data_IF_185790397858
#
_entry.id   IF_185790397858
#
_cell.length_a   1.000
_cell.length_b   1.000
_cell.length_c   1.000
_cell.angle_alpha   90.00
_cell.angle_beta   90.00
_cell.angle_gamma   90.00
#
_symmetry.space_group_name_H-M   'P 1'
#
loop_
_entity.id
_entity.type
_entity.pdbx_description
1 polymer ?
#
# COMPACT_ATOMS: atom_id res chain seq x y z
N UNK A 1 4.92 -12.27 -9.78
CA UNK A 1 3.62 -11.74 -8.89
C UNK A 1 3.93 -12.90 -8.09
N UNK A 2 3.09 -13.13 -6.57
CA UNK A 2 3.14 -14.13 -5.85
C UNK A 2 1.44 -14.34 -5.86
N UNK A 3 1.68 -16.14 -5.46
CA UNK A 3 0.37 -16.44 -6.09
C UNK A 3 -0.86 -15.99 -4.89
N UNK A 4 -1.92 -16.06 -5.45
CA UNK A 4 -3.36 -15.42 -4.92
C UNK A 4 -2.99 -15.40 -3.51
N UNK A 5 -2.74 -14.82 -2.53
CA UNK A 5 -2.92 -14.62 -1.49
C UNK A 5 -4.40 -15.08 -1.13
N UNK A 6 -5.31 -16.39 -1.08
CA UNK A 6 -6.68 -16.25 -1.10
C UNK A 6 -6.64 -17.80 0.16
N UNK A 7 -5.97 -17.40 1.36
CA UNK A 7 -5.96 -18.23 1.99
C UNK A 7 -7.25 -17.68 3.42
N UNK A 8 -8.33 -18.47 3.59
CA UNK A 8 -9.02 -17.82 4.86
C UNK A 8 -7.91 -17.82 6.20
N UNK A 9 -7.74 -16.91 6.74
CA UNK A 9 -6.78 -16.48 7.73
C UNK A 9 -7.32 -16.24 8.85
N UNK A 10 -7.53 -16.51 9.89
CA UNK A 10 -7.94 -16.08 11.52
C UNK A 10 -6.64 -14.78 11.64
N UNK A 11 -7.37 -13.73 12.64
CA UNK A 11 -6.62 -12.95 13.16
C UNK A 11 -4.96 -13.54 13.95
N UNK A 12 -5.30 -14.45 14.59
CA UNK A 12 -4.06 -14.93 15.53
C UNK A 12 -3.19 -15.47 14.29
N UNK A 13 -3.57 -16.11 13.27
CA UNK A 13 -2.79 -16.82 11.98
C UNK A 13 -1.36 -15.36 11.68
N UNK A 14 -2.93 -14.32 11.36
CA UNK A 14 -2.13 -13.14 10.73
C UNK A 14 -0.94 -12.38 11.63
N UNK A 15 -1.66 -12.40 13.07
CA UNK A 15 -0.62 -11.95 14.09
C UNK A 15 0.84 -12.75 14.52
N UNK A 16 0.75 -13.81 14.32
CA UNK A 16 1.93 -14.99 14.25
C UNK A 16 2.94 -14.84 13.30
N UNK A 17 2.14 -14.50 11.89
CA UNK A 17 2.93 -14.32 10.62
C UNK A 17 3.41 -12.67 10.69
N UNK A 18 2.58 -11.61 10.88
CA UNK A 18 3.71 -10.47 11.25
C UNK A 18 4.42 -10.42 12.56
N UNK A 19 4.51 -11.48 13.59
CA UNK A 19 5.89 -11.19 14.24
C UNK A 19 6.65 -11.99 13.67
N UNK A 20 6.94 -12.62 12.50
CA UNK A 20 7.70 -13.76 11.93
C UNK A 20 8.89 -13.04 10.71
N UNK A 21 8.32 -11.53 11.11
CA UNK A 21 9.64 -10.70 10.02
C UNK A 21 10.97 -11.03 10.60
N UNK A 22 11.94 -11.28 9.24
CA UNK A 22 12.11 -12.19 8.87
C UNK A 22 12.94 -13.15 9.56
N UNK A 23 12.45 -14.27 10.32
CA UNK A 23 13.66 -15.58 10.94
C UNK A 23 13.25 -16.48 9.78
N UNK A 24 13.52 -16.33 8.21
CA UNK A 24 13.63 -16.96 7.25
C UNK A 24 14.71 -16.63 6.80
N UNK A 25 15.68 -17.19 6.59
CA UNK A 25 17.23 -17.08 5.80
C UNK A 25 17.09 -16.81 4.27
N UNK A 26 15.78 -17.58 3.88
CA UNK A 26 15.98 -17.42 2.29
C UNK A 26 14.57 -16.70 1.55
N UNK A 27 14.38 -16.20 1.21
CA UNK A 27 12.99 -16.25 0.67
C UNK A 27 12.70 -16.75 -1.03
N UNK A 28 11.98 -17.61 -1.48
CA UNK A 28 11.96 -18.17 -2.81
C UNK A 28 11.85 -17.34 -3.97
N UNK A 29 11.97 -16.09 -3.60
CA UNK A 29 11.59 -15.06 -4.53
C UNK A 29 13.00 -13.74 -4.14
N UNK A 30 13.39 -13.47 -5.02
CA UNK A 30 14.70 -11.88 -4.79
C UNK A 30 13.41 -11.06 -4.32
N UNK A 31 13.55 -10.52 -3.18
CA UNK A 31 13.49 -9.51 -2.49
C UNK A 31 14.23 -8.30 -2.60
N UNK A 32 14.01 -7.56 -3.33
CA UNK A 32 14.68 -5.97 -3.75
C UNK A 32 13.47 -5.34 -2.32
N UNK A 33 14.95 -4.97 -1.48
CA UNK A 33 14.22 -4.15 -0.40
C UNK A 33 13.56 -2.93 -1.15
N UNK A 34 12.38 -2.73 -0.59
CA UNK A 34 11.66 -1.93 -1.10
C UNK A 34 10.78 -0.82 -0.15
N UNK A 35 11.12 0.71 -0.20
CA UNK A 35 10.17 1.22 0.84
C UNK A 35 8.63 1.85 0.39
N UNK A 36 7.72 1.17 1.27
CA UNK A 36 6.21 1.69 1.48
C UNK A 36 6.14 3.49 1.77
N UNK A 37 5.54 3.88 0.88
CA UNK A 37 5.18 5.23 1.65
C UNK A 37 3.12 4.76 1.27
N UNK A 38 2.81 5.40 2.44
CA UNK A 38 1.85 5.46 2.51
C UNK A 38 1.04 7.16 2.82
N UNK A 39 0.19 7.88 2.38
CA UNK A 39 0.05 9.37 2.34
C UNK A 39 -1.66 8.97 2.84
N UNK A 40 -1.45 9.55 3.67
CA UNK A 40 -3.20 9.61 4.69
C UNK A 40 -3.76 11.28 4.56
N UNK A 41 -4.71 10.94 3.52
CA UNK A 41 -5.07 12.64 2.74
C UNK A 41 -6.98 12.78 3.38
N UNK A 42 -7.25 13.59 3.28
CA UNK A 42 -8.49 13.75 2.90
C UNK A 42 -9.19 14.05 1.91
N UNK A 43 -8.29 14.39 0.70
CA UNK A 43 -8.74 15.21 -0.67
C UNK A 43 -7.40 14.35 -1.40
N UNK A 44 -6.86 15.29 -2.53
CA UNK A 44 -5.63 15.08 -3.55
C UNK A 44 -4.55 14.94 -2.50
N UNK A 45 -3.62 14.28 -2.54
CA UNK A 45 -1.74 14.10 -2.39
C UNK A 45 -1.34 15.72 -2.23
N UNK A 46 -1.43 16.18 -1.14
CA UNK A 46 -0.40 17.20 -1.00
C UNK A 46 0.92 17.63 -1.47
N UNK A 47 1.54 18.52 -2.41
CA UNK A 47 2.54 18.44 -2.80
C UNK A 47 2.84 17.04 -3.97
N UNK A 48 2.02 16.74 -4.74
CA UNK A 48 1.96 15.99 -5.52
C UNK A 48 2.96 16.44 -6.73
N UNK A 49 3.20 17.06 -7.17
CA UNK A 49 4.34 17.67 -7.99
C UNK A 49 5.34 17.49 -7.45
N UNK A 50 5.83 17.60 -6.11
CA UNK A 50 6.92 17.66 -5.70
C UNK A 50 7.29 15.50 -5.72
N UNK A 51 6.38 15.21 -4.91
CA UNK A 51 6.85 13.74 -4.98
C UNK A 51 6.55 12.85 -6.33
N UNK A 52 6.29 13.35 -7.20
CA UNK A 52 6.53 13.18 -8.70
C UNK A 52 7.85 12.91 -8.96
N UNK A 53 8.80 14.37 -8.38
CA UNK A 53 9.94 14.31 -8.82
C UNK A 53 10.80 13.60 -8.07
N UNK A 54 10.55 13.52 -6.87
CA UNK A 54 11.22 12.25 -5.73
C UNK A 54 11.17 11.34 -6.40
N UNK A 55 10.15 10.85 -6.78
CA UNK A 55 9.77 9.20 -7.52
C UNK A 55 10.56 8.79 -8.42
N UNK A 56 10.39 10.17 -9.75
CA UNK A 56 11.17 10.25 -10.99
C UNK A 56 12.51 9.26 -10.99
N UNK A 57 12.65 8.43 -11.77
CA UNK A 57 13.41 7.38 -12.16
C UNK A 57 14.28 5.86 -11.12
N UNK A 58 12.56 6.08 -9.54
CA UNK A 58 12.88 5.22 -8.90
C UNK A 58 12.30 3.91 -8.76
N UNK A 59 11.57 3.63 -9.95
CA UNK A 59 10.44 2.57 -10.25
C UNK A 59 11.47 1.30 -9.32
N UNK A 60 10.36 0.67 -8.92
CA UNK A 60 10.91 -0.53 -8.54
C UNK A 60 11.60 -0.70 -7.20
N UNK A 61 11.75 0.31 -6.91
CA UNK A 61 12.19 0.62 -5.79
C UNK A 61 11.45 1.03 -4.37
N UNK A 62 9.98 1.37 -4.83
CA UNK A 62 9.22 1.79 -3.97
C UNK A 62 7.84 1.31 -4.23
N UNK A 63 6.83 1.24 -3.18
CA UNK A 63 5.23 1.08 -3.37
C UNK A 63 4.54 2.56 -2.47
N UNK A 64 4.09 3.18 -3.35
CA UNK A 64 2.80 4.11 -3.07
C UNK A 64 1.42 3.61 -2.31
N UNK A 65 0.77 3.89 -1.77
CA UNK A 65 -0.31 3.77 -0.89
C UNK A 65 -1.10 5.08 -0.69
N UNK A 66 -2.16 5.47 -0.93
CA UNK A 66 -2.67 6.67 -1.00
C UNK A 66 -4.22 6.21 -0.23
N UNK A 67 -4.21 6.41 1.30
CA UNK A 67 -5.78 6.43 1.84
C UNK A 67 -6.02 7.53 1.71
N UNK A 68 -7.55 7.36 1.48
CA UNK A 68 -8.10 9.07 1.42
C UNK A 68 -9.96 8.25 1.71
N UNK A 69 -10.48 9.56 2.18
CA UNK A 69 -11.96 10.00 2.60
C UNK A 69 -12.53 9.06 1.23
N UNK A 70 -13.58 8.32 1.68
CA UNK A 70 -14.29 7.39 0.76
C UNK A 70 -15.12 8.18 -0.36
N UNK A 71 -15.45 9.70 0.29
CA UNK A 71 -16.31 10.30 -0.24
C UNK A 71 -15.83 11.40 -1.64
N UNK A 72 -14.36 11.30 -1.27
CA UNK A 72 -12.95 11.56 -2.16
C UNK A 72 -13.28 10.84 -3.71
N UNK A 73 -13.53 11.74 -4.79
CA UNK A 73 -14.01 10.77 -6.30
C UNK A 73 -12.38 11.46 -7.24
N UNK A 74 -11.71 11.93 -6.88
CA UNK A 74 -10.44 11.91 -7.69
C UNK A 74 -9.99 10.59 -7.97
N UNK A 75 -9.92 10.50 -9.72
CA UNK A 75 -9.01 9.63 -10.10
C UNK A 75 -7.72 10.30 -10.89
N UNK A 76 -6.37 9.96 -10.74
CA UNK A 76 -5.02 10.49 -11.24
C UNK A 76 -4.95 10.60 -12.31
N UNK A 77 -4.18 11.26 -13.67
CA UNK A 77 -3.91 10.94 -14.81
C UNK A 77 -3.51 9.81 -15.09
N UNK A 78 -3.17 8.39 -16.08
CA UNK A 78 -2.67 7.88 -16.70
C UNK A 78 -1.12 8.72 -16.50
N UNK A 79 -0.05 7.58 -15.85
CA UNK A 79 1.19 8.51 -15.99
C UNK A 79 1.94 9.16 -14.61
N UNK A 80 0.61 9.14 -13.83
CA UNK A 80 1.04 9.59 -12.31
C UNK A 80 1.34 8.71 -11.69
N UNK A 81 2.33 8.61 -10.70
CA UNK A 81 3.11 8.18 -9.51
C UNK A 81 2.04 7.65 -8.69
N UNK A 82 0.73 8.28 -8.78
CA UNK A 82 -0.38 7.97 -7.59
C UNK A 82 -1.50 7.22 -8.38
N UNK A 83 -1.17 7.04 -10.11
CA UNK A 83 -2.32 6.37 -10.59
C UNK A 83 -2.69 4.71 -10.17
N UNK A 84 -3.59 4.90 -9.77
CA UNK A 84 -4.15 3.19 -9.23
C UNK A 84 -3.59 3.03 -7.46
N UNK A 85 -3.61 3.85 -7.03
CA UNK A 85 -2.65 3.59 -5.61
C UNK A 85 -3.70 4.02 -4.66
N UNK A 86 -4.84 4.36 -4.85
CA UNK A 86 -5.71 4.51 -3.91
C UNK A 86 -6.43 3.58 -3.46
N UNK A 87 -6.65 3.07 -1.80
CA UNK A 87 -7.41 2.66 -1.08
C UNK A 87 -8.26 3.87 -0.58
N UNK A 88 -9.60 3.21 -1.06
CA UNK A 88 -10.52 3.99 -0.17
C UNK A 88 -10.86 3.65 1.60
N UNK A 89 -11.10 4.52 2.53
CA UNK A 89 -11.37 4.47 3.91
C UNK A 89 -12.14 3.75 4.44
N UNK A 90 -12.73 2.83 5.03
CA UNK A 90 -14.08 2.46 5.60
C UNK A 90 -14.79 3.69 6.07
N UNK A 91 -16.22 3.80 5.92
CA UNK A 91 -17.01 4.89 6.44
C UNK A 91 -16.98 4.54 7.92
N UNK A 92 -16.63 4.04 8.30
CA UNK A 92 -17.13 3.62 9.94
C UNK A 92 -16.07 4.65 10.97
N UNK A 93 -15.77 5.17 11.64
CA UNK A 93 -15.58 5.91 12.17
C UNK A 93 -14.39 5.49 13.00
N UNK A 94 -13.05 6.29 12.86
CA UNK A 94 -11.59 6.17 13.54
C UNK A 94 -11.31 4.16 14.09
N UNK A 95 -11.86 3.38 12.62
CA UNK A 95 -11.27 2.04 12.81
C UNK A 95 -10.28 1.89 11.54
N UNK A 96 -9.36 1.86 12.03
CA UNK A 96 -7.72 1.85 10.95
C UNK A 96 -8.19 0.08 11.02
N UNK A 97 -8.86 -0.63 10.41
CA UNK A 97 -8.41 -1.96 10.00
C UNK A 97 -7.62 -2.28 8.75
N UNK A 98 -6.64 -2.48 9.29
CA UNK A 98 -5.17 -2.79 8.42
C UNK A 98 -5.77 -4.33 7.11
N UNK A 99 -7.22 -4.70 7.73
CA UNK A 99 -7.31 -6.00 6.66
C UNK A 99 -7.17 -5.38 5.25
N UNK A 100 -7.41 -4.95 4.82
CA UNK A 100 -7.19 -4.84 3.03
C UNK A 100 -6.31 -4.55 2.18
N UNK A 101 -5.19 -5.26 2.55
CA UNK A 101 -3.96 -5.75 1.44
C UNK A 101 -4.89 -7.19 0.72
N UNK A 102 -4.81 -7.62 -0.54
CA UNK A 102 -4.82 -7.69 -1.59
C UNK A 102 -5.69 -8.10 -2.68
N UNK A 103 -5.61 -7.58 -3.46
CA UNK A 103 -6.24 -7.85 -4.84
C UNK A 103 -5.40 -8.03 -6.13
#
# INVERSE_FOLDING_TARGET
MPPNAMHNMGDKELVWRASMVPKIPEYPFHRVPEVAFLFLTKGPVLLAPLWEKFFQGHAGMYSIYVHSNPSFNLSEPQGSVFYGRRIPSKLNAFSVDITLFSH
#
